data_IF_708847819220
#
_entry.id   IF_708847819220
#
_cell.length_a   1.000
_cell.length_b   1.000
_cell.length_c   1.000
_cell.angle_alpha   90.00
_cell.angle_beta   90.00
_cell.angle_gamma   90.00
#
_symmetry.space_group_name_H-M   'P 1'
#
loop_
_entity.id
_entity.type
_entity.pdbx_description
1 polymer ?
#
# COMPACT_ATOMS: atom_id res chain seq x y z
N UNK A 1 3.41 -3.55 7.04
CA UNK A 1 4.07 -2.95 7.62
C UNK A 1 3.00 -2.59 8.80
N UNK A 2 3.34 -2.70 10.33
CA UNK A 2 2.49 -2.45 11.82
C UNK A 2 3.08 -0.68 12.09
N UNK A 3 2.17 -0.38 11.59
CA UNK A 3 2.20 1.29 12.96
C UNK A 3 2.39 0.99 13.80
N UNK A 4 3.14 2.02 15.04
CA UNK A 4 2.85 1.87 16.42
C UNK A 4 1.18 1.68 17.26
N UNK A 5 0.38 1.91 16.15
CA UNK A 5 -0.86 1.69 16.65
C UNK A 5 -1.43 -0.05 16.44
N UNK A 6 -0.76 -0.43 16.17
CA UNK A 6 -1.14 -2.10 15.39
C UNK A 6 -1.81 -1.98 14.56
N UNK A 7 -1.86 -1.13 13.23
CA UNK A 7 -2.62 -0.89 12.36
C UNK A 7 -1.92 -1.48 11.31
N UNK A 8 -2.56 -2.33 10.72
CA UNK A 8 -1.55 -2.87 9.21
C UNK A 8 -2.17 -2.41 8.41
N UNK A 9 -0.85 -1.52 7.59
CA UNK A 9 -1.08 -1.15 6.47
C UNK A 9 -0.26 -1.36 5.42
N UNK A 10 -0.83 -1.84 4.03
CA UNK A 10 -0.01 -2.06 2.77
C UNK A 10 0.14 -1.01 1.53
N UNK A 11 1.23 -0.74 1.65
CA UNK A 11 2.16 0.39 0.77
C UNK A 11 1.95 -0.25 -0.69
N UNK A 12 1.42 0.23 -1.55
CA UNK A 12 2.02 0.13 -3.17
C UNK A 12 2.37 1.40 -3.56
N UNK A 13 3.89 1.42 -3.56
CA UNK A 13 4.57 2.64 -4.73
C UNK A 13 4.44 2.44 -6.29
N UNK A 14 4.15 3.27 -7.04
CA UNK A 14 4.29 3.70 -8.48
C UNK A 14 4.91 5.12 -8.77
N UNK A 15 5.72 4.74 -9.77
CA UNK A 15 6.36 6.39 -10.29
C UNK A 15 6.16 5.57 -11.57
N UNK A 16 6.02 7.04 -12.96
CA UNK A 16 6.56 7.31 -14.00
C UNK A 16 8.03 6.41 -13.92
N UNK A 17 7.98 5.32 -13.84
CA UNK A 17 9.86 4.81 -14.49
C UNK A 17 10.58 5.51 -15.57
N UNK A 18 10.32 6.94 -15.86
CA UNK A 18 10.37 7.70 -17.16
C UNK A 18 12.41 7.69 -16.71
N UNK A 19 12.75 6.93 -17.98
CA UNK A 19 14.12 7.98 -18.39
C UNK A 19 13.21 8.70 -18.99
N UNK A 20 13.87 9.71 -18.53
CA UNK A 20 14.00 11.27 -18.85
C UNK A 20 13.46 11.57 -20.15
N UNK A 21 13.77 11.45 -21.02
CA UNK A 21 13.56 11.54 -22.23
C UNK A 21 12.25 9.64 -22.86
N UNK A 22 11.19 10.29 -22.91
CA UNK A 22 10.46 8.95 -23.35
C UNK A 22 11.17 8.90 -25.39
N UNK A 23 11.69 7.73 -25.52
CA UNK A 23 12.09 7.67 -27.13
C UNK A 23 11.21 8.15 -28.19
N UNK A 24 11.32 8.38 -29.04
CA UNK A 24 10.08 8.67 -29.82
C UNK A 24 9.28 7.35 -30.44
N UNK A 25 7.71 7.81 -29.83
CA UNK A 25 7.03 6.49 -29.83
C UNK A 25 6.70 5.41 -28.65
N UNK A 26 7.22 5.71 -27.57
CA UNK A 26 6.86 5.01 -26.20
C UNK A 26 6.08 5.36 -25.37
N UNK A 27 5.00 5.61 -25.09
CA UNK A 27 4.05 6.00 -24.21
C UNK A 27 4.89 5.53 -22.62
N UNK A 28 4.59 6.37 -21.68
CA UNK A 28 4.63 6.53 -20.84
C UNK A 28 3.90 5.23 -19.94
N UNK A 29 4.75 4.65 -19.14
CA UNK A 29 4.00 3.68 -18.09
C UNK A 29 2.82 3.66 -17.61
N UNK A 30 2.11 3.20 -17.76
CA UNK A 30 0.36 2.99 -17.01
C UNK A 30 0.84 2.97 -15.77
N UNK A 31 0.11 4.10 -14.38
CA UNK A 31 0.73 3.60 -13.01
C UNK A 31 -0.59 2.82 -12.67
N UNK A 32 -0.10 1.23 -12.52
CA UNK A 32 -0.85 0.79 -11.70
C UNK A 32 -0.05 -0.26 -10.52
N UNK A 33 -1.24 -0.84 -10.07
CA UNK A 33 -1.29 -1.53 -8.47
C UNK A 33 -1.41 -2.95 -8.53
N UNK A 34 -0.33 -3.87 -7.85
CA UNK A 34 -1.08 -5.17 -7.75
C UNK A 34 -1.85 -5.23 -6.37
N UNK A 35 -3.23 -5.85 -6.42
CA UNK A 35 -4.04 -5.75 -5.26
C UNK A 35 -4.60 -6.92 -5.57
N UNK A 36 -3.87 -7.93 -5.73
CA UNK A 36 -4.36 -9.27 -5.69
C UNK A 36 -4.07 -9.48 -3.95
N UNK A 37 -4.60 -10.28 -3.79
CA UNK A 37 -4.81 -11.31 -2.42
C UNK A 37 -3.71 -12.10 -2.41
N UNK A 38 -3.13 -11.75 -1.20
CA UNK A 38 -2.18 -12.93 -1.08
C UNK A 38 -2.17 -13.28 0.39
N UNK A 39 -1.28 -14.88 0.19
CA UNK A 39 -1.41 -15.81 0.94
C UNK A 39 0.29 -14.87 1.97
N UNK A 40 -0.29 -14.89 3.97
CA UNK A 40 0.15 -14.27 4.87
C UNK A 40 0.79 -15.23 5.40
N UNK A 41 2.57 -14.96 5.47
CA UNK A 41 3.27 -15.49 6.12
C UNK A 41 2.92 -15.43 7.43
N UNK A 42 3.45 -16.81 7.87
CA UNK A 42 2.60 -17.06 9.38
C UNK A 42 4.14 -16.69 10.39
N UNK A 43 5.22 -17.35 9.86
CA UNK A 43 6.50 -17.07 10.68
C UNK A 43 6.56 -18.67 11.30
N UNK A 44 5.87 -18.69 11.76
CA UNK A 44 6.02 -20.44 12.56
C UNK A 44 5.85 -21.44 11.20
N UNK A 45 7.39 -22.49 11.03
CA UNK A 45 6.77 -23.64 10.41
C UNK A 45 7.65 -23.45 9.25
N UNK A 46 7.78 -22.28 8.68
CA UNK A 46 8.41 -21.96 7.18
C UNK A 46 6.84 -21.65 6.44
N UNK A 47 5.73 -21.56 7.30
CA UNK A 47 4.35 -21.60 6.65
C UNK A 47 3.92 -20.61 6.14
N UNK A 48 2.46 -20.43 5.21
CA UNK A 48 1.64 -19.20 4.65
C UNK A 48 0.15 -19.91 4.97
N UNK A 49 -0.55 -18.80 5.09
CA UNK A 49 -1.92 -18.93 5.14
C UNK A 49 -2.14 -20.13 4.19
N UNK A 50 -3.53 -20.84 4.15
CA UNK A 50 -3.88 -21.88 3.30
C UNK A 50 -4.93 -20.99 2.10
N UNK A 51 -5.24 -19.85 2.45
CA UNK A 51 -6.11 -18.87 1.87
C UNK A 51 -5.29 -17.82 1.54
N UNK A 52 -5.32 -17.41 0.63
CA UNK A 52 -5.19 -15.50 -0.20
C UNK A 52 -5.89 -14.71 0.46
N UNK A 53 -6.17 -13.62 1.30
CA UNK A 53 -6.70 -12.49 1.99
C UNK A 53 -6.47 -11.29 1.66
N UNK A 54 -7.03 -10.47 1.56
CA UNK A 54 -6.67 -8.90 1.73
C UNK A 54 -7.11 -9.01 3.49
N UNK A 55 -5.95 -8.59 3.78
CA UNK A 55 -5.43 -8.50 5.30
C UNK A 55 -4.81 -7.45 5.82
N UNK A 56 -4.54 -6.19 4.96
CA UNK A 56 -4.58 -4.82 5.82
C UNK A 56 -5.68 -4.73 6.17
N UNK A 57 -5.57 -3.76 6.82
CA UNK A 57 -6.88 -2.71 7.58
C UNK A 57 -7.27 -1.58 6.50
N UNK A 58 -5.93 -1.36 6.34
CA UNK A 58 -5.36 0.15 5.47
C UNK A 58 -4.51 -0.43 3.86
N UNK A 59 -5.20 0.50 2.76
CA UNK A 59 -4.44 0.15 1.50
C UNK A 59 -4.41 1.77 1.83
N UNK A 60 -2.53 1.81 1.26
CA UNK A 60 -2.13 3.87 0.62
C UNK A 60 -1.27 3.01 -0.61
N UNK A 61 -2.08 3.58 -1.92
CA UNK A 61 -1.59 3.71 -2.70
C UNK A 61 -0.50 5.23 -3.18
N UNK A 62 0.85 5.04 -3.02
CA UNK A 62 1.47 6.29 -3.00
C UNK A 62 1.94 6.03 -4.77
N UNK A 63 1.88 7.81 -5.17
CA UNK A 63 2.13 8.25 -6.63
C UNK A 63 3.15 8.95 -6.55
N UNK A 64 3.83 8.71 -7.35
CA UNK A 64 5.38 10.03 -7.45
C UNK A 64 4.52 10.69 -8.70
N UNK A 65 4.41 12.25 -8.53
CA UNK A 65 3.83 12.87 -9.17
C UNK A 65 5.17 13.91 -10.31
N UNK A 66 6.23 14.09 -9.50
CA UNK A 66 7.26 14.54 -10.30
C UNK A 66 7.19 13.96 -12.13
N UNK A 67 7.45 14.87 -13.11
CA UNK A 67 7.25 14.53 -14.60
C UNK A 67 8.78 15.32 -15.32
N UNK A 68 9.06 16.18 -14.33
CA UNK A 68 10.44 16.94 -15.00
C UNK A 68 11.66 16.54 -14.04
N UNK A 69 12.66 16.70 -14.82
CA UNK A 69 13.91 16.29 -14.31
C UNK A 69 14.27 17.54 -13.13
N UNK A 70 14.23 18.51 -13.82
CA UNK A 70 14.55 20.16 -13.46
C UNK A 70 14.11 20.69 -12.16
N UNK A 71 12.75 19.86 -11.93
CA UNK A 71 11.92 20.10 -10.87
C UNK A 71 12.09 19.09 -9.96
N UNK A 72 12.88 18.04 -10.55
CA UNK A 72 12.99 16.77 -9.44
C UNK A 72 13.82 17.37 -8.18
N UNK A 73 13.47 16.80 -7.16
CA UNK A 73 13.61 17.39 -5.87
C UNK A 73 14.27 15.81 -5.11
N UNK A 74 15.46 15.52 -5.37
CA UNK A 74 16.18 14.60 -4.26
C UNK A 74 15.81 14.23 -3.18
N UNK A 75 15.21 14.62 -2.47
CA UNK A 75 14.94 14.59 -0.85
C UNK A 75 13.09 13.92 -0.75
N UNK A 76 13.65 12.44 -0.15
CA UNK A 76 12.64 11.96 0.29
C UNK A 76 11.50 12.52 0.99
N UNK A 77 11.43 13.55 1.45
CA UNK A 77 10.25 14.22 2.24
C UNK A 77 10.24 15.76 1.32
N UNK A 78 9.95 15.55 0.16
CA UNK A 78 9.30 16.30 -0.54
C UNK A 78 7.85 15.76 -0.78
N UNK A 79 7.13 16.49 0.67
CA UNK A 79 5.61 15.66 0.42
C UNK A 79 4.41 16.54 -0.97
N UNK A 80 5.46 17.56 -1.79
CA UNK A 80 4.76 17.97 -2.81
C UNK A 80 5.20 16.94 -4.27
N UNK A 81 5.65 16.31 -4.21
CA UNK A 81 6.21 15.08 -5.59
C UNK A 81 5.25 14.04 -5.25
N UNK A 82 4.77 13.86 -3.82
CA UNK A 82 4.17 12.77 -3.72
C UNK A 82 2.47 12.86 -3.39
N UNK A 83 1.66 11.87 -4.21
CA UNK A 83 0.22 11.82 -3.71
C UNK A 83 0.11 9.98 -3.38
N UNK A 84 -1.00 10.52 -2.24
CA UNK A 84 -1.68 9.28 -1.89
C UNK A 84 -2.95 8.55 -1.70
N UNK A 85 -3.01 7.68 -1.88
CA UNK A 85 -4.18 7.07 -2.58
C UNK A 85 -4.72 6.46 -1.40
N UNK A 86 -5.66 6.54 -0.23
CA UNK A 86 -6.12 5.71 1.00
C UNK A 86 -7.23 4.92 0.57
N UNK A 87 -7.21 4.17 1.46
CA UNK A 87 -8.86 3.24 1.50
C UNK A 87 -8.48 2.10 2.51
N UNK A 88 -10.17 1.37 2.52
CA UNK A 88 -9.81 -0.14 3.82
C UNK A 88 -9.46 -1.06 3.01
N UNK A 89 -9.22 -2.15 3.77
CA UNK A 89 -8.84 -3.46 3.38
C UNK A 89 -10.35 -4.10 2.99
N UNK A 90 -11.33 -3.74 3.50
CA UNK A 90 -13.01 -4.19 3.31
C UNK A 90 -13.31 -3.58 1.88
N UNK A 91 -13.06 -1.81 2.02
CA UNK A 91 -12.81 -1.55 0.30
C UNK A 91 -12.24 -2.12 -0.78
N UNK A 92 -11.21 -2.60 -0.68
CA UNK A 92 -10.03 -3.22 -1.59
C UNK A 92 -10.99 -4.26 -1.90
N UNK A 93 -11.07 -5.10 -0.98
CA UNK A 93 -11.95 -6.75 -1.15
C UNK A 93 -13.28 -6.56 -2.00
N UNK A 94 -13.83 -5.56 -2.04
CA UNK A 94 -15.17 -5.32 -2.48
C UNK A 94 -15.18 -4.90 -3.68
N UNK A 95 -13.60 -4.23 -4.34
CA UNK A 95 -13.43 -3.77 -5.56
C UNK A 95 -13.87 -5.00 -6.95
N UNK A 96 -14.48 -4.45 -7.95
CA UNK A 96 -14.81 -5.46 -9.23
C UNK A 96 -13.08 -6.09 -9.50
N UNK A 97 -12.48 -5.17 -9.61
CA UNK A 97 -10.97 -5.68 -9.85
C UNK A 97 -10.00 -6.60 -8.70
N UNK A 98 -9.49 -7.79 -9.11
CA UNK A 98 -8.88 -8.91 -8.07
C UNK A 98 -7.49 -8.86 -8.31
N UNK A 99 -6.85 -8.30 -8.91
CA UNK A 99 -5.62 -8.40 -9.59
C UNK A 99 -4.38 -6.55 -9.51
N UNK A 100 -5.38 -6.36 -10.45
CA UNK A 100 -4.80 -4.95 -10.46
C UNK A 100 -5.69 -3.82 -10.89
N UNK A 101 -5.23 -2.75 -10.50
CA UNK A 101 -6.09 -1.66 -10.61
C UNK A 101 -5.43 -0.20 -11.10
N UNK A 102 -5.81 0.68 -11.96
CA UNK A 102 -5.24 1.85 -12.38
C UNK A 102 -5.26 2.65 -11.33
N UNK A 103 -4.17 3.62 -11.64
CA UNK A 103 -4.66 5.26 -11.13
C UNK A 103 -5.69 5.96 -11.60
N UNK A 104 -6.12 5.49 -13.16
CA UNK A 104 -6.92 6.49 -13.49
C UNK A 104 -8.96 6.23 -13.03
N UNK A 105 -8.42 4.32 -12.47
CA UNK A 105 -9.48 4.23 -11.66
C UNK A 105 -9.53 4.39 -10.51
N UNK A 106 -8.86 3.96 -9.62
CA UNK A 106 -8.39 4.54 -8.46
C UNK A 106 -8.95 6.15 -8.06
N UNK A 107 -8.50 6.88 -8.63
CA UNK A 107 -9.22 8.24 -8.43
C UNK A 107 -10.54 8.52 -8.62
N UNK A 108 -11.46 7.50 -9.26
CA UNK A 108 -12.63 7.28 -9.18
C UNK A 108 -13.31 6.48 -8.78
N UNK A 109 -12.89 5.80 -7.86
CA UNK A 109 -13.09 4.79 -6.78
C UNK A 109 -13.81 5.48 -5.69
N UNK A 110 -15.29 4.99 -5.27
CA UNK A 110 -15.82 5.72 -4.20
C UNK A 110 -15.01 4.98 -2.79
N UNK A 111 -14.99 5.66 -1.30
CA UNK A 111 -14.31 5.46 -0.31
C UNK A 111 -12.59 5.67 -0.97
N UNK A 112 -12.05 6.16 -1.87
CA UNK A 112 -10.97 6.47 -1.68
C UNK A 112 -10.51 7.52 -1.52
N UNK A 113 -9.63 8.08 -0.41
CA UNK A 113 -9.15 9.26 -0.20
C UNK A 113 -7.93 9.89 -0.57
N UNK A 114 -8.03 10.47 -1.38
CA UNK A 114 -6.59 11.34 -2.03
C UNK A 114 -5.77 12.62 -0.87
N UNK A 115 -4.91 12.54 -0.65
CA UNK A 115 -4.13 13.03 0.53
C UNK A 115 -2.61 13.70 0.40
N UNK A 116 -2.06 14.92 0.77
CA UNK A 116 -0.97 14.55 1.13
C UNK A 116 0.07 13.86 1.97
N UNK A 117 1.80 13.82 2.13
CA UNK A 117 2.06 12.98 3.23
C UNK A 117 1.40 13.58 4.62
N UNK A 118 1.13 14.91 4.64
CA UNK A 118 1.13 15.26 6.06
C UNK A 118 -0.18 14.80 6.80
N UNK A 119 -1.38 14.65 6.12
CA UNK A 119 -2.78 14.31 6.32
C UNK A 119 -2.46 12.73 6.31
N UNK A 120 -1.47 11.88 5.46
CA UNK A 120 -1.69 10.42 5.18
C UNK A 120 -1.72 9.52 6.66
N UNK A 121 -1.35 10.20 7.95
CA UNK A 121 -1.24 9.39 9.39
C UNK A 121 -3.18 9.51 9.57
N UNK A 122 -3.35 10.23 9.81
CA UNK A 122 -4.77 10.46 10.15
C UNK A 122 -5.96 10.50 8.91
N UNK A 123 -5.42 10.69 7.58
CA UNK A 123 -5.95 9.44 6.73
C UNK A 123 -6.18 8.08 6.87
N UNK A 124 -5.20 7.54 6.90
CA UNK A 124 -4.48 6.21 7.09
C UNK A 124 -5.33 5.25 8.31
N UNK A 125 -5.75 6.31 9.54
CA UNK A 125 -6.43 5.87 10.71
C UNK A 125 -7.75 5.94 10.74
N UNK A 126 -8.95 6.80 9.53
CA UNK A 126 -9.80 7.25 9.30
C UNK A 126 -10.64 6.53 8.59
N UNK A 127 -9.67 5.11 7.61
CA UNK A 127 -10.67 5.07 6.57
C UNK A 127 -9.97 3.27 7.42
N UNK A 128 -9.38 2.81 8.26
CA UNK A 128 -8.84 1.38 8.42
C UNK A 128 -10.15 0.65 8.78
N UNK A 129 -10.25 -0.52 8.33
CA UNK A 129 -10.80 -1.17 8.76
C UNK A 129 -10.86 -1.43 10.30
N UNK A 130 -11.80 -1.99 10.84
CA UNK A 130 -12.22 -2.34 12.37
C UNK A 130 -11.62 -3.24 12.80
N UNK A 131 -10.78 -3.34 14.19
CA UNK A 131 -9.69 -4.32 14.33
C UNK A 131 -10.69 -5.76 14.10
N UNK A 132 -10.78 -6.96 13.24
CA UNK A 132 -11.07 -7.90 13.26
C UNK A 132 -10.19 -9.39 13.85
N UNK A 133 -10.45 -9.91 14.67
CA UNK A 133 -10.12 -10.79 15.70
C UNK A 133 -9.22 -12.33 14.42
N UNK A 134 -9.74 -12.32 13.24
CA UNK A 134 -9.19 -13.06 12.09
C UNK A 134 -7.92 -12.42 11.00
N UNK A 135 -7.90 -11.52 11.28
CA UNK A 135 -6.70 -10.31 10.97
C UNK A 135 -5.67 -10.27 12.00
N UNK A 136 -6.51 -9.99 13.32
CA UNK A 136 -5.31 -9.67 14.57
C UNK A 136 -4.24 -10.31 14.44
N UNK A 137 -2.73 -10.01 14.75
CA UNK A 137 -1.86 -10.24 15.09
C UNK A 137 -1.87 -11.04 16.43
N UNK A 138 -1.43 -12.61 16.51
CA UNK A 138 -1.10 -12.63 17.78
C UNK A 138 0.10 -12.63 18.22
N UNK A 139 0.22 -11.38 18.88
CA UNK A 139 1.94 -11.07 19.33
C UNK A 139 2.38 -11.50 20.38
N UNK A 140 1.71 -12.01 21.54
CA UNK A 140 2.60 -12.95 22.32
C UNK A 140 2.97 -13.87 21.62
N UNK A 141 2.53 -14.79 20.59
CA UNK A 141 2.89 -15.38 20.17
C UNK A 141 3.95 -15.30 18.78
N UNK A 142 3.85 -14.09 17.87
CA UNK A 142 5.21 -13.79 17.53
C UNK A 142 5.93 -13.10 18.05
N UNK A 143 6.22 -12.62 19.53
CA UNK A 143 7.24 -12.21 19.98
C UNK A 143 7.78 -12.80 20.92
N UNK A 144 7.34 -13.67 21.27
CA UNK A 144 7.75 -14.88 21.93
C UNK A 144 9.02 -15.50 20.58
N UNK A 145 8.35 -15.59 19.61
CA UNK A 145 9.14 -16.64 18.12
C UNK A 145 10.07 -15.71 17.77
N UNK A 146 10.07 -14.37 17.64
CA UNK A 146 11.42 -13.36 17.53
C UNK A 146 12.29 -13.33 18.11
N UNK A 147 12.49 -13.88 19.55
CA UNK A 147 13.08 -13.60 20.33
C UNK A 147 13.72 -15.33 20.70
N UNK A 148 13.52 -16.45 20.01
CA UNK A 148 13.97 -17.69 19.68
C UNK A 148 14.56 -17.89 18.51
N UNK A 149 15.07 -17.01 17.72
CA UNK A 149 15.47 -16.79 16.31
C UNK A 149 17.11 -16.66 16.64
N UNK A 150 18.11 -17.72 16.29
CA UNK A 150 19.57 -16.89 16.12
C UNK A 150 19.83 -16.36 14.96
N UNK A 151 20.53 -14.66 15.57
CA UNK A 151 21.05 -14.12 14.75
C UNK A 151 21.99 -15.12 13.51
#
# INVERSE_FOLDING_TARGET
MLTPDLLTIEVKASGIVQAWEPSPGRERSRQEFDIAAKKRWLGHGNAYTDKAAIVAATYVFAVHTCTNEQAYKYNVGVSEQWRFYVTSGRAVESWPQKTRVRLSVLCKTAGVTECGLEELADVARSVADPPDDAKQIDWAAYLRLAQDTPH
#
